data_IF_519707508672
#
_entry.id   IF_519707508672
#
_cell.length_a   1.000
_cell.length_b   1.000
_cell.length_c   1.000
_cell.angle_alpha   90.00
_cell.angle_beta   90.00
_cell.angle_gamma   90.00
#
_symmetry.space_group_name_H-M   'P 1'
#
loop_
_entity.id
_entity.type
_entity.pdbx_description
1 polymer ?
#
# COMPACT_ATOMS: atom_id res chain seq x y z
N UNK A 1 -8.65 -1.93 -23.00
CA UNK A 1 -7.71 -1.96 -22.41
C UNK A 1 -7.83 -1.51 -21.09
N UNK A 2 -7.19 -2.22 -20.47
CA UNK A 2 -7.14 -2.06 -19.07
C UNK A 2 -5.79 -1.14 -18.30
N UNK A 3 -7.08 -0.35 -17.38
CA UNK A 3 -5.71 0.31 -16.92
C UNK A 3 -5.93 0.02 -15.78
N UNK A 4 -4.60 0.48 -15.05
CA UNK A 4 -4.14 0.09 -13.81
C UNK A 4 -5.54 0.43 -12.63
N UNK A 5 -5.58 -0.68 -12.03
CA UNK A 5 -6.72 -0.24 -10.65
C UNK A 5 -6.28 0.57 -9.99
N UNK A 6 -6.83 0.97 -8.86
CA UNK A 6 -6.24 2.22 -8.10
C UNK A 6 -5.32 1.06 -6.92
N UNK A 7 -5.87 -0.31 -6.92
CA UNK A 7 -4.52 -1.00 -5.90
C UNK A 7 -3.36 -0.95 -6.70
N UNK A 8 -3.18 -1.19 -8.01
CA UNK A 8 -1.83 -1.50 -8.76
C UNK A 8 -1.14 -0.71 -8.74
N UNK A 9 -1.87 0.58 -8.95
CA UNK A 9 -0.95 1.99 -8.73
C UNK A 9 -0.44 2.04 -7.43
N UNK A 10 -1.30 1.95 -6.33
CA UNK A 10 -1.24 2.60 -4.71
C UNK A 10 0.33 1.22 -4.42
N UNK A 11 0.45 0.22 -5.11
CA UNK A 11 1.64 -1.46 -4.84
C UNK A 11 2.66 -0.29 -5.81
N UNK A 12 2.37 -0.56 -7.13
CA UNK A 12 3.69 0.48 -7.21
C UNK A 12 4.11 1.60 -6.86
N UNK A 13 3.51 2.57 -6.68
CA UNK A 13 4.15 3.54 -6.02
C UNK A 13 4.64 3.60 -4.26
N UNK A 14 3.93 2.28 -3.66
CA UNK A 14 4.95 1.42 -2.44
C UNK A 14 6.62 0.96 -2.57
N UNK A 15 6.25 0.31 -4.09
CA UNK A 15 7.65 -0.30 -4.09
C UNK A 15 8.77 0.37 -4.38
N UNK A 16 8.14 1.46 -5.41
CA UNK A 16 9.24 2.31 -6.25
C UNK A 16 9.26 3.37 -5.25
N UNK A 17 8.39 4.08 -4.56
CA UNK A 17 8.41 5.42 -3.36
C UNK A 17 9.32 5.07 -2.25
N UNK A 18 8.91 4.06 -1.84
CA UNK A 18 8.76 3.32 -0.13
C UNK A 18 9.72 2.60 -0.09
N UNK A 19 10.27 1.88 -1.47
CA UNK A 19 11.23 0.64 -1.23
C UNK A 19 10.69 -0.43 -0.02
N UNK A 20 9.21 -0.86 -0.31
CA UNK A 20 8.88 -1.99 0.38
C UNK A 20 8.67 -3.37 -0.71
N UNK A 21 9.31 -4.22 0.04
CA UNK A 21 9.68 -5.13 -0.47
C UNK A 21 8.40 -6.32 -1.00
N UNK A 22 8.78 -6.83 -2.10
CA UNK A 22 7.60 -8.15 -2.49
C UNK A 22 7.38 -8.87 -1.50
N UNK A 23 7.83 -9.21 -0.70
CA UNK A 23 7.32 -10.21 0.30
C UNK A 23 6.32 -9.57 1.23
N UNK A 24 6.82 -8.49 1.86
CA UNK A 24 5.84 -7.19 2.83
C UNK A 24 4.81 -7.32 1.97
N UNK A 25 4.52 -6.74 0.53
CA UNK A 25 3.25 -6.85 -0.31
C UNK A 25 2.76 -8.00 -0.44
N UNK A 26 2.99 -8.95 -0.31
CA UNK A 26 2.70 -10.71 -0.20
C UNK A 26 1.59 -10.46 0.90
N UNK A 27 2.04 -10.74 1.96
CA UNK A 27 1.98 -10.82 3.52
C UNK A 27 0.60 -9.78 3.29
N UNK A 28 0.45 -8.45 3.11
CA UNK A 28 -0.45 -7.78 3.41
C UNK A 28 -1.46 -7.39 2.13
N UNK A 29 -0.96 -7.92 0.94
CA UNK A 29 -2.17 -8.76 0.20
C UNK A 29 -3.22 -9.95 0.55
N UNK A 30 -2.39 -10.72 0.89
CA UNK A 30 -2.89 -12.11 1.96
C UNK A 30 -4.25 -11.71 2.80
N UNK A 31 -3.88 -10.68 3.57
CA UNK A 31 -4.51 -10.22 4.85
C UNK A 31 -5.67 -9.19 4.45
N UNK A 32 -5.79 -8.80 2.99
CA UNK A 32 -6.90 -8.10 2.19
C UNK A 32 -7.39 -8.73 2.12
N UNK A 33 -7.46 -10.05 1.23
CA UNK A 33 -7.86 -11.08 1.19
C UNK A 33 -9.30 -11.52 2.15
N UNK A 34 -8.25 -12.15 3.27
CA UNK A 34 -9.18 -12.15 4.60
C UNK A 34 -9.63 -11.61 5.16
N UNK A 35 -9.75 -10.29 5.36
CA UNK A 35 -10.30 -9.28 6.04
C UNK A 35 -9.86 -7.93 5.14
N UNK A 36 -10.80 -7.58 4.57
CA UNK A 36 -10.94 -6.14 3.52
C UNK A 36 -10.96 -4.92 4.08
N UNK A 37 -9.91 -4.55 4.27
CA UNK A 37 -9.76 -3.29 4.87
C UNK A 37 -8.45 -2.04 4.14
N UNK A 38 -8.47 -0.85 4.69
CA UNK A 38 -7.62 0.50 4.18
C UNK A 38 -6.12 -0.48 4.03
N UNK A 39 -5.61 0.00 2.87
CA UNK A 39 -4.48 -1.13 2.80
C UNK A 39 -3.40 -0.05 3.71
N UNK A 40 -2.96 1.38 3.66
CA UNK A 40 -2.04 2.28 3.97
C UNK A 40 -2.01 2.02 5.58
N UNK A 41 -3.19 1.48 6.04
CA UNK A 41 -3.84 1.03 7.97
C UNK A 41 -2.94 -0.31 7.89
N UNK A 42 -3.36 -0.97 6.96
CA UNK A 42 -2.80 -2.11 7.27
C UNK A 42 -1.67 -2.83 7.44
N UNK A 43 -0.68 -1.73 6.13
CA UNK A 43 1.12 -1.61 5.84
C UNK A 43 1.41 -1.16 7.88
N UNK A 44 0.91 0.09 8.11
CA UNK A 44 1.54 0.65 9.18
C UNK A 44 1.50 -0.45 10.80
N UNK A 45 -0.13 -1.33 10.14
CA UNK A 45 -0.50 -1.91 11.67
C UNK A 45 0.71 -3.35 11.82
N UNK A 46 1.35 -3.28 10.53
CA UNK A 46 2.02 -4.23 10.54
C UNK A 46 3.41 -4.23 10.24
N UNK A 47 3.73 -2.56 10.82
CA UNK A 47 4.95 -2.46 10.82
C UNK A 47 5.94 -1.90 9.58
N UNK A 48 5.19 -2.34 8.45
CA UNK A 48 6.13 -2.11 6.78
C UNK A 48 6.20 -0.72 6.41
N UNK A 49 5.17 0.36 7.21
CA UNK A 49 6.07 1.57 7.31
C UNK A 49 5.61 2.54 8.24
N UNK A 50 6.50 3.30 8.43
CA UNK A 50 6.74 4.30 9.56
C UNK A 50 5.33 5.43 9.48
N UNK A 51 4.95 6.30 10.18
CA UNK A 51 3.62 6.91 10.46
C UNK A 51 4.13 8.18 9.51
N UNK A 52 5.26 8.48 9.27
CA UNK A 52 5.35 9.79 8.01
C UNK A 52 5.58 8.65 6.47
N UNK A 53 5.36 7.71 6.88
CA UNK A 53 5.56 7.14 5.42
C UNK A 53 4.13 7.14 5.34
N UNK A 54 2.95 6.41 6.42
CA UNK A 54 1.73 6.31 6.22
C UNK A 54 0.99 7.91 5.70
N UNK A 55 1.69 9.01 6.14
CA UNK A 55 1.22 10.37 5.58
C UNK A 55 1.24 10.30 4.79
N UNK A 56 2.68 9.87 4.09
CA UNK A 56 3.05 10.29 2.52
C UNK A 56 2.05 9.84 1.97
N UNK A 57 1.58 8.21 1.94
CA UNK A 57 0.34 7.59 1.39
C UNK A 57 -0.91 8.39 1.15
N UNK A 58 -1.12 8.44 2.40
CA UNK A 58 -2.39 9.46 2.05
C UNK A 58 -2.46 10.19 1.16
N UNK A 59 -1.41 11.53 1.57
CA UNK A 59 -0.79 12.22 0.32
C UNK A 59 -1.59 11.92 -1.20
N UNK A 60 -0.31 11.31 -1.16
CA UNK A 60 -0.83 10.46 -2.69
C UNK A 60 -2.00 9.81 -3.22
N UNK A 61 -2.65 9.45 -2.55
CA UNK A 61 -4.18 9.07 -2.79
C UNK A 61 -4.87 10.44 -2.95
N UNK A 62 -4.56 11.12 -2.46
CA UNK A 62 -5.44 12.27 -2.22
C UNK A 62 -5.19 13.30 -3.53
N UNK A 63 -4.28 12.78 -3.90
CA UNK A 63 -3.65 13.75 -5.41
C UNK A 63 -3.61 13.13 -6.08
N UNK A 64 -4.57 12.33 -5.93
CA UNK A 64 -4.54 11.11 -7.35
C UNK A 64 -5.88 11.04 -7.93
#
# INVERSE_FOLDING_TARGET
MISSTPLTKLIRFLQDDLAISTSSMAIVLKQIERNPGPVPMLLWQYGLVTIEQLDRIYDWIDAT
#
